data_IF_773773046387
#
_entry.id   IF_773773046387
#
_cell.length_a   1.000
_cell.length_b   1.000
_cell.length_c   1.000
_cell.angle_alpha   90.00
_cell.angle_beta   90.00
_cell.angle_gamma   90.00
#
_symmetry.space_group_name_H-M   'P 1'
#
loop_
_entity.id
_entity.type
_entity.pdbx_description
1 polymer ?
#
# COMPACT_ATOMS: atom_id res chain seq x y z
N UNK A 1 7.10 4.38 18.62
CA UNK A 1 7.58 4.12 17.19
C UNK A 1 6.67 3.48 16.12
N UNK A 2 7.26 3.78 14.95
CA UNK A 2 6.34 3.24 13.56
C UNK A 2 6.86 1.58 13.49
N UNK A 3 5.46 0.50 13.77
CA UNK A 3 6.31 -0.29 13.22
C UNK A 3 6.09 -0.85 11.55
N UNK A 4 7.17 -0.60 11.17
CA UNK A 4 7.24 -0.96 9.48
C UNK A 4 6.35 -2.72 9.52
N UNK A 5 5.46 -2.59 8.46
CA UNK A 5 4.64 -3.77 7.62
C UNK A 5 5.68 -4.56 6.59
N UNK A 6 7.11 -3.89 6.22
CA UNK A 6 7.26 -4.56 5.11
C UNK A 6 7.67 -6.19 5.57
N UNK A 7 7.46 -6.80 4.54
CA UNK A 7 7.80 -8.02 5.13
C UNK A 7 9.21 -8.68 5.06
N UNK A 8 9.07 -9.13 6.06
CA UNK A 8 11.32 -10.14 5.94
C UNK A 8 11.68 -10.69 5.06
N UNK A 9 10.26 -11.64 4.32
CA UNK A 9 10.99 -12.33 3.04
C UNK A 9 11.22 -11.79 1.61
N UNK A 10 12.59 -12.23 1.30
CA UNK A 10 12.66 -10.92 -0.03
C UNK A 10 11.73 -11.28 -1.29
N UNK A 11 11.09 -11.70 -1.30
CA UNK A 11 10.05 -12.05 -2.11
C UNK A 11 8.90 -10.98 -2.25
N UNK A 12 8.44 -11.34 -0.79
CA UNK A 12 7.34 -10.94 -0.50
C UNK A 12 7.69 -9.09 -0.23
N UNK A 13 8.74 -8.87 0.08
CA UNK A 13 9.25 -7.74 0.72
C UNK A 13 9.68 -6.40 -1.07
N UNK A 14 9.96 -7.56 -2.14
CA UNK A 14 10.02 -7.08 -3.56
C UNK A 14 8.60 -6.25 -3.60
N UNK A 15 7.45 -7.04 -3.69
CA UNK A 15 6.47 -6.70 -3.95
C UNK A 15 5.35 -5.51 -3.28
N UNK A 16 5.99 -5.35 -2.09
CA UNK A 16 6.09 -4.23 -0.96
C UNK A 16 6.58 -3.26 -1.64
N UNK A 17 7.49 -3.14 -2.05
CA UNK A 17 8.33 -2.11 -2.40
C UNK A 17 7.93 -1.70 -3.27
N UNK A 18 7.69 -2.29 -4.43
CA UNK A 18 7.08 -1.78 -5.64
C UNK A 18 5.51 -1.42 -5.25
N UNK A 19 5.03 -2.14 -4.83
CA UNK A 19 3.49 -0.85 -4.38
C UNK A 19 3.69 -0.25 -3.15
N UNK A 20 4.43 0.23 -2.56
CA UNK A 20 4.84 1.38 -1.56
C UNK A 20 5.46 2.56 -2.36
N UNK A 21 5.70 1.99 -3.74
CA UNK A 21 5.69 3.88 -4.54
C UNK A 21 4.79 4.45 -5.06
N UNK A 22 3.63 3.89 -4.77
CA UNK A 22 2.50 4.46 -5.72
C UNK A 22 1.62 5.38 -4.85
N UNK A 23 1.88 6.66 -5.04
CA UNK A 23 1.30 7.99 -4.34
C UNK A 23 -0.18 7.46 -4.29
N UNK A 24 -0.67 8.25 -3.52
CA UNK A 24 -2.03 8.91 -3.15
C UNK A 24 -2.02 9.80 -4.16
N UNK A 25 -3.94 9.14 -4.79
CA UNK A 25 -4.62 10.09 -5.96
C UNK A 25 -4.60 11.72 -5.84
N UNK A 26 -5.02 11.52 -3.95
CA UNK A 26 -5.53 13.03 -3.51
C UNK A 26 -4.67 13.66 -2.97
N UNK A 27 -3.45 12.86 -2.71
CA UNK A 27 -2.48 13.76 -2.16
C UNK A 27 -0.95 13.19 -2.71
N UNK A 28 -0.85 13.32 -3.88
CA UNK A 28 0.37 12.78 -4.84
C UNK A 28 1.74 12.54 -4.34
N UNK A 29 2.02 13.94 -3.19
CA UNK A 29 3.33 14.27 -2.52
C UNK A 29 3.38 12.92 -1.19
N UNK A 30 2.31 12.25 -0.78
CA UNK A 30 2.79 10.96 -0.09
C UNK A 30 2.09 10.01 -0.72
N UNK A 31 3.09 8.79 -0.34
CA UNK A 31 2.95 7.44 -1.12
C UNK A 31 1.35 6.38 -0.57
N UNK A 32 0.92 5.18 -0.65
CA UNK A 32 0.15 4.63 -0.02
C UNK A 32 1.39 3.94 1.52
N UNK A 33 2.10 3.96 1.74
CA UNK A 33 3.40 3.62 2.37
C UNK A 33 3.37 4.67 3.44
N UNK A 34 3.62 5.88 3.06
CA UNK A 34 3.67 7.19 3.83
C UNK A 34 2.39 7.36 4.90
N UNK A 35 1.30 6.88 3.97
CA UNK A 35 0.11 7.19 4.82
C UNK A 35 -0.37 5.79 5.54
N UNK A 36 0.10 4.33 5.46
CA UNK A 36 -0.26 3.51 6.12
C UNK A 36 -1.16 2.48 5.79
N UNK A 37 -1.80 3.26 4.74
CA UNK A 37 -2.72 2.23 3.37
C UNK A 37 -2.20 0.87 3.35
N UNK A 38 -0.76 0.88 2.83
CA UNK A 38 -0.59 -0.36 2.53
C UNK A 38 0.17 -0.79 3.50
N UNK A 39 -1.03 -2.50 3.64
CA UNK A 39 -0.93 -3.40 5.12
C UNK A 39 -0.73 -4.49 4.96
N UNK A 40 -0.24 -5.16 3.50
CA UNK A 40 0.52 -6.17 3.67
C UNK A 40 0.72 -6.72 2.03
N UNK A 41 1.53 -7.58 2.09
CA UNK A 41 1.94 -7.96 0.53
C UNK A 41 2.68 -9.06 1.10
N UNK A 42 1.93 -10.53 -0.10
CA UNK A 42 2.24 -11.57 0.08
C UNK A 42 2.74 -12.57 -0.78
N UNK A 43 3.74 -13.22 -1.40
CA UNK A 43 3.45 -14.14 -2.37
C UNK A 43 3.39 -15.30 -2.40
N UNK A 44 2.91 -16.25 -3.22
CA UNK A 44 2.25 -17.54 -3.03
C UNK A 44 2.46 -18.07 -4.63
N UNK A 45 2.21 -19.36 -4.69
CA UNK A 45 2.30 -19.99 -5.68
C UNK A 45 1.78 -19.35 -7.02
N UNK A 46 0.75 -19.18 -6.54
CA UNK A 46 -0.68 -19.08 -7.27
C UNK A 46 -0.38 -16.98 -8.40
N UNK A 47 0.17 -16.40 -7.60
CA UNK A 47 1.10 -15.36 -7.31
C UNK A 47 0.62 -14.34 -6.54
N UNK A 48 0.62 -12.58 -6.78
CA UNK A 48 1.11 -12.11 -5.31
C UNK A 48 -0.42 -11.65 -4.98
N UNK A 49 -0.21 -11.11 -3.59
CA UNK A 49 -1.52 -10.12 -2.81
C UNK A 49 -0.95 -8.86 -2.22
N UNK A 50 -1.79 -8.16 -2.34
CA UNK A 50 -1.57 -7.12 -1.55
C UNK A 50 -2.73 -6.55 -0.97
N UNK A 51 -3.03 -6.16 0.40
CA UNK A 51 -3.72 -5.22 0.71
C UNK A 51 -3.56 -4.44 1.38
N UNK A 52 -5.02 -3.64 1.08
CA UNK A 52 -4.96 -1.61 1.78
C UNK A 52 -5.98 -1.34 2.23
N UNK A 53 -5.69 -0.52 2.85
CA UNK A 53 -6.61 -0.35 3.98
C UNK A 53 -7.22 1.19 3.68
N UNK A 54 -8.11 1.95 3.77
CA UNK A 54 -8.31 3.34 3.20
C UNK A 54 -8.43 3.91 4.33
N UNK A 55 -8.36 5.32 3.59
CA UNK A 55 -8.34 6.64 5.41
C UNK A 55 -9.19 6.63 6.07
N UNK A 56 -10.56 6.35 5.30
CA UNK A 56 -12.29 6.46 5.45
C UNK A 56 -13.13 5.42 4.61
N UNK A 57 -13.88 4.85 5.20
CA UNK A 57 -15.08 3.94 4.96
C UNK A 57 -15.61 4.48 3.14
N UNK A 58 -15.49 4.36 1.86
CA UNK A 58 -15.90 4.69 1.22
C UNK A 58 -15.47 5.39 0.43
N UNK A 59 -14.03 5.27 0.47
CA UNK A 59 -12.97 6.65 0.06
C UNK A 59 -12.93 6.03 -1.25
N UNK A 60 -13.24 7.33 -2.60
CA UNK A 60 -13.06 7.03 -3.83
C UNK A 60 -11.77 6.79 -4.52
N UNK A 61 -10.66 7.07 -4.03
CA UNK A 61 -9.30 6.50 -4.32
C UNK A 61 -9.01 5.63 -4.00
N UNK A 62 -9.61 4.37 -3.59
CA UNK A 62 -9.07 3.26 -3.21
C UNK A 62 -9.49 2.47 -4.66
N UNK A 63 -9.95 2.68 -5.54
CA UNK A 63 -10.16 2.13 -6.57
C UNK A 63 -8.93 2.66 -7.54
N UNK A 64 -8.92 4.18 -6.97
CA UNK A 64 -7.29 4.22 -8.05
C UNK A 64 -6.10 3.70 -7.65
N UNK A 65 -6.02 3.40 -5.97
CA UNK A 65 -4.84 3.02 -5.95
C UNK A 65 -4.88 1.38 -6.28
N UNK A 66 -5.31 0.91 -6.02
CA UNK A 66 -5.38 -0.67 -6.58
C UNK A 66 -5.48 -1.01 -7.98
N UNK A 67 -6.03 -0.53 -9.18
CA UNK A 67 -5.28 0.06 -10.54
C UNK A 67 -3.94 0.07 -10.20
N UNK A 68 -3.56 1.01 -9.59
CA UNK A 68 -1.92 1.63 -10.10
C UNK A 68 -0.88 1.10 -9.26
N UNK A 69 -1.43 -0.36 -8.22
CA UNK A 69 -0.53 -1.00 -7.50
C UNK A 69 -0.86 -2.00 -8.28
N UNK A 70 -1.65 -3.06 -9.15
CA UNK A 70 -1.47 -3.63 -9.89
C UNK A 70 -1.27 -3.65 -11.01
N UNK A 71 -1.04 -1.87 -11.88
CA UNK A 71 -0.17 -1.80 -13.15
C UNK A 71 1.08 -1.97 -12.38
N UNK A 72 1.76 -1.18 -11.44
CA UNK A 72 2.95 -1.14 -11.15
C UNK A 72 3.42 -2.88 -10.80
N UNK A 73 2.76 -3.51 -10.22
CA UNK A 73 3.13 -5.11 -10.29
C UNK A 73 3.39 -5.95 -11.66
N UNK A 74 2.33 -5.45 -12.19
CA UNK A 74 2.72 -5.93 -13.70
C UNK A 74 3.35 -5.95 -14.69
N UNK A 75 3.85 -4.35 -14.85
CA UNK A 75 4.91 -4.01 -14.98
C UNK A 75 6.21 -4.35 -14.82
N UNK A 76 6.07 -4.98 -13.34
CA UNK A 76 7.43 -5.46 -12.96
C UNK A 76 7.61 -7.08 -13.00
N UNK A 77 6.76 -7.92 -13.84
CA UNK A 77 6.84 -9.18 -14.62
C UNK A 77 5.62 -9.84 -13.64
N UNK A 78 5.46 -9.73 -12.64
CA UNK A 78 4.31 -10.62 -12.39
C UNK A 78 2.72 -10.60 -13.18
N UNK A 79 2.09 -11.69 -13.49
CA UNK A 79 1.44 -12.01 -14.17
C UNK A 79 -0.24 -11.99 -12.89
N UNK A 80 0.35 -12.54 -12.44
CA UNK A 80 -1.27 -13.08 -11.37
C UNK A 80 -1.06 -11.79 -10.10
N UNK A 81 -2.24 -10.50 -10.33
CA UNK A 81 -1.67 -9.54 -8.65
C UNK A 81 -2.94 -9.45 -8.50
N UNK A 82 -3.32 -9.47 -7.44
CA UNK A 82 -4.60 -9.47 -6.39
C UNK A 82 -4.36 -8.46 -5.56
N UNK A 83 -5.43 -7.28 -5.97
CA UNK A 83 -5.09 -6.34 -4.48
C UNK A 83 -6.54 -6.05 -3.95
N UNK A 84 -6.55 -6.14 -2.72
CA UNK A 84 -8.14 -6.31 -2.00
C UNK A 84 -7.84 -4.96 -1.14
N UNK A 85 -9.06 -4.65 -0.27
CA UNK A 85 -8.58 -4.02 0.87
C UNK A 85 -9.83 -4.52 1.90
N UNK A 86 -9.47 -3.92 3.14
CA UNK A 86 -10.13 -3.92 4.07
C UNK A 86 -10.68 -3.15 5.15
N UNK A 87 -12.02 -2.49 5.87
CA UNK A 87 -11.34 -1.81 6.94
C UNK A 87 -11.58 -1.93 8.44
N UNK A 88 -10.94 -3.60 8.59
CA UNK A 88 -11.21 -3.43 9.83
C UNK A 88 -9.24 -4.24 10.04
N UNK A 89 -8.74 -3.60 10.64
CA UNK A 89 -8.66 -2.44 11.61
C UNK A 89 -9.36 -1.30 10.97
N UNK A 90 -9.80 -0.10 11.38
CA UNK A 90 -9.71 0.86 10.76
C UNK A 90 -8.44 1.68 11.11
N UNK A 91 -8.31 2.39 9.65
CA UNK A 91 -7.26 3.10 9.54
C UNK A 91 -7.24 4.12 10.29
N UNK A 92 -5.50 4.73 10.99
CA UNK A 92 -5.77 5.74 12.09
C UNK A 92 -4.49 6.53 11.49
N UNK A 93 -4.28 7.63 12.00
CA UNK A 93 -2.86 8.59 11.86
C UNK A 93 -1.54 7.70 12.04
N UNK A 94 -1.49 7.17 13.28
CA UNK A 94 -0.92 6.40 14.12
C UNK A 94 -0.18 5.40 13.38
N UNK A 95 -1.00 4.74 11.97
CA UNK A 95 -0.08 4.06 10.57
C UNK A 95 0.41 5.22 10.04
N UNK A 96 0.93 6.55 9.63
CA UNK A 96 1.56 7.04 8.74
C UNK A 96 2.59 6.90 9.23
N UNK A 97 3.85 6.96 8.15
CA UNK A 97 5.57 6.75 8.55
C UNK A 97 5.36 8.89 9.17
N UNK A 98 6.77 8.13 9.40
CA UNK A 98 7.53 9.98 9.99
C UNK A 98 7.56 10.75 9.04
N UNK A 99 7.78 10.12 7.92
CA UNK A 99 8.35 10.80 6.67
C UNK A 99 6.84 11.47 6.10
N UNK A 100 5.62 10.66 6.53
CA UNK A 100 4.21 11.00 5.93
C UNK A 100 3.81 12.10 6.44
N UNK A 101 4.25 11.71 7.67
CA UNK A 101 3.57 13.01 8.95
C UNK A 101 4.34 14.62 8.74
N UNK A 102 5.43 14.29 8.68
CA UNK A 102 6.47 15.79 8.73
C UNK A 102 5.95 16.22 7.07
N UNK A 103 5.43 15.68 5.84
CA UNK A 103 4.90 16.03 4.62
C UNK A 103 3.57 16.67 4.92
N UNK A 104 2.53 16.34 5.78
CA UNK A 104 1.59 16.61 6.10
C UNK A 104 1.85 18.39 6.56
N UNK A 105 2.68 18.51 7.43
CA UNK A 105 3.04 19.12 8.69
C UNK A 105 3.34 20.69 7.37
N UNK A 106 3.65 20.47 6.04
CA UNK A 106 4.59 21.34 5.39
C UNK A 106 3.04 21.75 4.80
#
# INVERSE_FOLDING_TARGET
>A
MVTTLRPTDPAAARVWDIAAQVPDPEVPVLTIEDLGVLRSAAVGSDGVRVVLTPTYSGCPAIDQMRDDVTSKLREAGYDRVEVDYTLSPAWTTDWMSEAGKHKLEE
#
